data_IF_615135535530
#
_entry.id   IF_615135535530
#
_cell.length_a   1.000
_cell.length_b   1.000
_cell.length_c   1.000
_cell.angle_alpha   90.00
_cell.angle_beta   90.00
_cell.angle_gamma   90.00
#
_symmetry.space_group_name_H-M   'P 1'
#
loop_
_entity.id
_entity.type
_entity.pdbx_description
1 polymer ?
#
# COMPACT_ATOMS: atom_id res chain seq x y z
N UNK A 1 -42.24 -73.87 -14.07
CA UNK A 1 -41.45 -73.85 -12.16
C UNK A 1 -40.34 -72.79 -12.62
N UNK A 2 -40.05 -71.33 -11.56
CA UNK A 2 -39.54 -70.34 -11.37
C UNK A 2 -39.77 -69.52 -12.27
N UNK A 3 -40.25 -67.98 -11.86
CA UNK A 3 -40.13 -66.89 -11.52
C UNK A 3 -38.74 -66.48 -11.60
N UNK A 4 -38.52 -65.04 -11.67
CA UNK A 4 -37.36 -63.73 -11.48
C UNK A 4 -37.14 -62.69 -12.61
N UNK A 5 -37.75 -61.96 -12.62
CA UNK A 5 -37.39 -60.67 -11.37
C UNK A 5 -36.14 -59.87 -11.63
N UNK A 6 -37.01 -58.44 -12.55
CA UNK A 6 -35.92 -57.36 -12.55
C UNK A 6 -34.84 -56.87 -12.46
N UNK A 7 -34.33 -55.38 -12.35
CA UNK A 7 -34.83 -53.90 -12.63
C UNK A 7 -34.47 -53.16 -13.92
N UNK A 8 -34.92 -52.87 -14.64
CA UNK A 8 -34.58 -51.31 -15.32
C UNK A 8 -34.08 -50.05 -14.12
N UNK A 9 -32.40 -49.90 -14.56
CA UNK A 9 -31.66 -48.62 -14.57
C UNK A 9 -31.72 -47.32 -14.87
N UNK A 10 -32.91 -46.54 -14.17
CA UNK A 10 -32.86 -44.86 -14.54
C UNK A 10 -30.59 -44.32 -14.03
N UNK A 11 -30.46 -44.04 -15.23
CA UNK A 11 -29.41 -43.05 -14.84
C UNK A 11 -29.43 -41.83 -15.00
N UNK A 12 -29.22 -41.28 -13.87
CA UNK A 12 -29.45 -39.82 -13.49
C UNK A 12 -28.63 -38.68 -14.04
N UNK A 13 -28.62 -38.11 -14.83
CA UNK A 13 -27.39 -37.28 -15.52
C UNK A 13 -27.22 -36.10 -14.31
N UNK A 14 -26.25 -36.08 -13.91
CA UNK A 14 -26.15 -34.55 -12.83
C UNK A 14 -25.63 -33.59 -13.17
N UNK A 15 -26.38 -32.51 -12.94
CA UNK A 15 -26.49 -31.18 -13.21
C UNK A 15 -25.12 -30.47 -12.78
N UNK A 16 -24.15 -30.17 -13.64
CA UNK A 16 -22.73 -29.30 -13.74
C UNK A 16 -23.55 -27.40 -13.43
N UNK A 17 -23.01 -27.69 -12.26
CA UNK A 17 -23.22 -25.89 -11.83
C UNK A 17 -22.23 -25.34 -12.50
N UNK A 18 -22.36 -24.48 -13.45
CA UNK A 18 -21.57 -23.73 -13.94
C UNK A 18 -21.40 -22.94 -12.76
N UNK A 19 -19.88 -22.75 -11.88
CA UNK A 19 -19.61 -21.51 -11.66
C UNK A 19 -18.59 -20.13 -12.23
N UNK A 20 -19.53 -19.52 -12.38
CA UNK A 20 -19.37 -18.15 -13.28
C UNK A 20 -18.18 -17.44 -12.34
N UNK A 21 -16.96 -17.52 -13.11
CA UNK A 21 -15.68 -16.82 -12.97
C UNK A 21 -16.48 -15.63 -12.58
N UNK A 22 -16.36 -14.67 -11.65
CA UNK A 22 -16.14 -13.45 -11.50
C UNK A 22 -14.62 -13.03 -11.82
N UNK A 23 -14.88 -12.46 -12.68
CA UNK A 23 -14.00 -11.46 -13.87
C UNK A 23 -13.04 -10.25 -12.96
N UNK A 24 -12.23 -10.40 -12.84
CA UNK A 24 -11.11 -9.48 -12.35
C UNK A 24 -11.70 -8.05 -12.00
N UNK A 25 -12.28 -7.47 -11.50
CA UNK A 25 -12.34 -5.87 -10.87
C UNK A 25 -11.27 -5.39 -11.59
N UNK A 26 -11.37 -4.72 -13.11
CA UNK A 26 -10.30 -3.74 -13.61
C UNK A 26 -10.67 -2.32 -12.09
N UNK A 27 -9.61 -2.37 -11.52
CA UNK A 27 -9.27 -1.18 -10.43
C UNK A 27 -9.38 0.01 -11.54
N UNK A 28 -10.57 1.37 -11.33
CA UNK A 28 -10.53 2.47 -11.86
C UNK A 28 -8.64 2.81 -12.43
N UNK A 29 -8.61 3.53 -13.41
CA UNK A 29 -6.89 3.64 -12.75
C UNK A 29 -7.04 5.28 -12.27
N UNK A 30 -5.75 4.88 -11.38
CA UNK A 30 -6.03 5.81 -10.83
C UNK A 30 -5.48 7.30 -10.75
N UNK A 31 -6.38 7.98 -10.08
CA UNK A 31 -6.51 9.24 -10.65
C UNK A 31 -5.71 10.22 -9.87
N UNK A 32 -3.92 9.41 -9.50
CA UNK A 32 -2.47 10.23 -8.79
C UNK A 32 -1.52 9.26 -9.77
N UNK A 33 -1.91 8.29 -10.77
CA UNK A 33 -0.82 7.91 -11.41
C UNK A 33 -0.06 8.71 -12.43
N UNK A 34 1.03 9.19 -11.67
CA UNK A 34 2.42 9.78 -12.14
C UNK A 34 3.54 9.83 -11.10
N UNK A 35 4.67 10.93 -11.56
CA UNK A 35 5.46 10.84 -11.28
C UNK A 35 5.67 11.64 -9.82
N UNK A 36 4.32 12.02 -9.11
CA UNK A 36 4.30 12.85 -8.29
C UNK A 36 2.67 12.26 -7.69
N UNK A 37 2.25 12.40 -6.56
CA UNK A 37 1.03 12.16 -5.94
C UNK A 37 -0.15 13.17 -5.71
N UNK A 38 -1.32 13.05 -6.46
CA UNK A 38 -2.07 14.11 -5.96
C UNK A 38 -2.67 14.19 -4.03
N UNK A 39 -2.15 15.53 -3.40
CA UNK A 39 -2.78 15.26 -2.16
C UNK A 39 -3.85 14.99 -1.79
N UNK A 40 -4.05 13.61 -0.89
CA UNK A 40 -5.73 13.12 -0.79
C UNK A 40 -6.81 14.26 -0.81
N UNK A 41 -7.29 14.08 -0.60
CA UNK A 41 -8.77 15.21 -0.64
C UNK A 41 -9.23 14.82 0.80
N UNK A 42 -9.37 15.94 0.88
CA UNK A 42 -10.54 15.44 2.92
C UNK A 42 -9.82 16.68 3.63
N UNK A 43 -10.23 16.64 4.87
CA UNK A 43 -9.95 17.15 6.19
C UNK A 43 -9.48 16.16 7.31
N UNK A 44 -7.97 16.82 7.15
CA UNK A 44 -6.60 16.50 7.76
C UNK A 44 -6.95 16.23 9.35
N UNK A 45 -6.55 15.19 10.13
CA UNK A 45 -5.59 13.63 9.54
C UNK A 45 -6.88 13.05 8.80
N UNK A 46 -6.68 12.57 7.62
CA UNK A 46 -7.85 11.28 7.74
C UNK A 46 -8.36 9.97 8.40
N UNK A 47 -9.01 9.75 8.47
CA UNK A 47 -9.19 8.40 9.33
C UNK A 47 -8.37 7.20 9.26
N UNK A 48 -8.00 6.80 7.68
CA UNK A 48 -7.02 5.52 7.93
C UNK A 48 -6.09 5.77 7.34
N UNK A 49 -4.95 4.80 8.04
CA UNK A 49 -3.70 5.26 6.88
C UNK A 49 -3.45 4.78 5.56
N UNK A 50 -4.55 3.77 5.09
CA UNK A 50 -4.84 3.12 4.12
C UNK A 50 -5.65 4.22 3.06
N UNK A 51 -6.07 4.98 3.40
CA UNK A 51 -6.68 6.02 2.42
C UNK A 51 -5.92 7.19 1.81
N UNK A 52 -4.50 7.04 2.72
CA UNK A 52 -3.75 7.97 1.79
C UNK A 52 -3.40 7.27 0.41
N UNK A 53 -3.50 6.28 0.45
CA UNK A 53 -2.67 5.71 -0.92
C UNK A 53 -0.97 5.31 -1.58
N UNK A 54 -0.98 5.31 -0.39
CA UNK A 54 1.09 5.44 -0.99
C UNK A 54 1.43 4.50 -1.08
N UNK A 55 1.40 3.11 -0.57
CA UNK A 55 1.95 1.97 -0.68
C UNK A 55 0.47 0.77 -1.91
N UNK A 56 1.50 0.16 -2.52
CA UNK A 56 0.68 -0.85 -3.89
C UNK A 56 0.89 -2.19 -2.59
N UNK A 57 -0.32 -2.81 -2.93
CA UNK A 57 -0.93 -4.13 -2.30
C UNK A 57 -0.57 -4.06 -0.79
N UNK A 58 -0.49 -5.03 0.00
CA UNK A 58 -0.58 -4.68 1.21
C UNK A 58 0.45 -3.82 1.82
N UNK A 59 0.27 -2.88 2.10
CA UNK A 59 1.06 -1.77 2.95
C UNK A 59 2.15 -2.10 4.03
N UNK A 60 2.11 -3.48 4.14
CA UNK A 60 3.48 -4.02 5.36
C UNK A 60 4.28 -4.28 4.62
N UNK A 61 4.46 -4.40 2.93
CA UNK A 61 5.51 -4.51 1.71
C UNK A 61 6.04 -3.48 2.06
N UNK A 62 5.21 -2.02 2.18
CA UNK A 62 6.25 -0.79 2.01
C UNK A 62 6.42 -0.42 0.58
N UNK A 63 6.17 -0.91 -0.65
CA UNK A 63 6.42 -1.27 -1.56
C UNK A 63 5.41 -0.13 -2.00
N UNK A 64 6.29 0.99 -2.48
CA UNK A 64 5.77 2.48 -3.31
C UNK A 64 4.84 2.48 -4.29
N UNK A 65 4.17 3.26 -4.14
CA UNK A 65 3.68 3.46 -5.40
C UNK A 65 3.95 5.20 -6.53
N UNK A 66 3.91 5.19 -7.52
CA UNK A 66 4.58 5.70 -8.36
C UNK A 66 4.57 7.05 -7.52
N UNK A 67 5.38 8.59 -7.60
CA UNK A 67 5.48 10.00 -7.30
C UNK A 67 5.46 9.55 -5.19
N UNK A 68 5.84 8.26 -5.03
CA UNK A 68 5.94 7.96 -3.17
C UNK A 68 7.82 7.70 -3.43
N UNK A 69 8.19 8.62 -3.15
CA UNK A 69 9.81 9.03 -3.30
C UNK A 69 11.07 8.21 -1.86
N UNK A 70 11.05 7.15 -1.95
CA UNK A 70 11.92 5.97 -0.80
C UNK A 70 13.15 7.43 -0.70
N UNK A 71 13.49 7.77 0.47
CA UNK A 71 14.78 8.48 1.49
C UNK A 71 15.78 7.63 2.57
N UNK A 72 16.83 8.29 2.26
CA UNK A 72 18.25 7.87 3.17
C UNK A 72 18.60 9.23 4.03
N UNK A 73 18.98 8.97 5.28
CA UNK A 73 19.10 9.96 6.34
C UNK A 73 20.94 9.83 6.57
N UNK A 74 21.50 10.78 6.34
CA UNK A 74 22.59 10.60 6.26
C UNK A 74 23.39 10.03 8.12
N UNK A 75 22.47 10.60 9.13
CA UNK A 75 22.54 10.78 10.01
C UNK A 75 21.18 9.64 10.70
N UNK A 76 21.50 8.43 10.63
CA UNK A 76 20.27 7.66 10.87
C UNK A 76 20.04 7.12 12.76
N UNK A 77 18.72 8.04 13.33
CA UNK A 77 18.48 8.10 14.65
C UNK A 77 18.49 6.40 15.05
N UNK A 78 19.17 5.85 16.36
CA UNK A 78 18.77 4.50 16.82
C UNK A 78 17.23 4.82 17.62
N UNK A 79 16.69 3.29 17.05
CA UNK A 79 15.50 3.24 17.74
C UNK A 79 14.67 1.63 18.29
N UNK A 80 15.87 1.33 18.60
CA UNK A 80 15.63 -0.17 19.67
C UNK A 80 15.97 -1.65 18.67
N UNK A 81 16.69 -1.38 17.45
CA UNK A 81 17.00 -2.09 16.36
C UNK A 81 15.55 -1.54 15.38
N UNK A 82 14.82 -1.21 15.66
CA UNK A 82 13.85 -1.52 14.80
C UNK A 82 14.04 -0.68 12.89
N UNK A 83 14.01 -1.22 11.92
CA UNK A 83 13.74 -0.67 10.46
C UNK A 83 12.99 0.82 10.47
N UNK A 84 13.31 1.02 9.02
CA UNK A 84 12.70 2.53 9.15
C UNK A 84 12.38 2.22 7.88
N UNK A 85 11.30 2.31 7.12
CA UNK A 85 10.81 2.98 5.60
C UNK A 85 10.71 4.65 6.05
N UNK A 86 11.06 5.24 4.73
CA UNK A 86 10.84 6.67 4.77
C UNK A 86 10.93 6.64 3.12
N UNK A 87 9.64 7.77 3.47
CA UNK A 87 8.87 8.10 2.03
C UNK A 87 8.94 9.58 2.05
N UNK A 88 8.71 10.66 0.71
CA UNK A 88 7.95 12.07 0.50
C UNK A 88 7.10 11.38 -0.47
N UNK A 89 6.27 12.39 -0.23
CA UNK A 89 5.43 12.61 -0.85
C UNK A 89 4.97 14.04 -1.58
N UNK A 90 5.02 14.28 -2.50
CA UNK A 90 4.86 15.26 -3.55
C UNK A 90 3.80 15.77 -4.24
N UNK A 91 3.01 16.99 -3.94
CA UNK A 91 2.38 17.35 -4.81
C UNK A 91 2.19 17.17 -6.51
N UNK A 92 1.63 17.05 -6.73
CA UNK A 92 1.61 16.84 -8.59
C UNK A 92 2.64 18.53 -9.17
N UNK A 93 3.85 17.57 -9.71
CA UNK A 93 4.79 18.95 -9.95
C UNK A 93 5.69 20.08 -9.77
N UNK A 94 5.35 19.89 -8.14
CA UNK A 94 6.17 20.18 -7.04
C UNK A 94 7.70 19.36 -6.66
N UNK A 95 8.61 20.24 -6.00
CA UNK A 95 9.59 19.81 -5.72
C UNK A 95 9.92 20.44 -4.43
N UNK A 96 10.78 19.65 -3.87
CA UNK A 96 11.36 19.94 -2.98
C UNK A 96 12.77 20.91 -2.84
N UNK A 97 13.05 22.08 -2.60
CA UNK A 97 13.88 23.03 -2.97
C UNK A 97 14.82 22.86 -1.47
N UNK A 98 16.35 23.41 -1.76
CA UNK A 98 17.27 23.58 -0.73
C UNK A 98 17.80 24.78 -0.86
N UNK A 99 17.80 25.89 0.31
CA UNK A 99 19.07 26.67 0.23
C UNK A 99 20.26 26.67 1.83
N UNK A 100 21.15 26.95 1.68
CA UNK A 100 22.11 27.26 2.79
C UNK A 100 21.99 28.06 3.61
N UNK A 101 20.88 28.88 3.90
CA UNK A 101 20.22 30.20 4.69
C UNK A 101 18.95 29.50 5.04
N UNK A 102 18.47 28.89 4.60
CA UNK A 102 16.82 28.71 5.00
C UNK A 102 16.34 26.99 5.02
N UNK A 103 17.70 26.16 4.40
CA UNK A 103 17.84 24.79 4.32
C UNK A 103 16.46 24.16 3.24
N UNK A 104 16.26 23.15 3.51
CA UNK A 104 14.83 22.42 2.88
C UNK A 104 13.62 23.03 3.02
N UNK A 105 12.91 23.86 2.09
CA UNK A 105 11.54 24.24 1.68
C UNK A 105 10.63 23.22 1.03
N UNK A 106 9.62 22.45 1.94
CA UNK A 106 8.73 21.55 1.38
C UNK A 106 7.76 22.50 0.92
N UNK A 107 7.27 21.58 -0.27
CA UNK A 107 5.55 22.40 -0.61
C UNK A 107 4.94 22.20 -0.16
N UNK A 108 3.66 23.10 -0.05
CA UNK A 108 2.31 23.01 0.44
C UNK A 108 1.71 21.75 -0.04
N UNK A 109 1.13 20.80 1.35
CA UNK A 109 0.60 19.42 0.58
C UNK A 109 2.11 18.27 0.40
N UNK A 110 3.33 18.92 0.73
CA UNK A 110 4.43 17.59 1.20
C UNK A 110 4.05 17.26 1.90
N UNK A 111 4.21 15.57 2.32
CA UNK A 111 4.10 14.73 3.11
C UNK A 111 4.88 14.21 3.61
N UNK A 112 5.95 13.82 4.40
CA UNK A 112 7.07 12.60 5.12
C UNK A 112 6.22 11.63 5.70
N UNK A 113 6.80 10.31 5.21
CA UNK A 113 6.41 9.48 5.72
C UNK A 113 7.25 8.56 6.28
N UNK A 114 7.33 8.57 7.89
CA UNK A 114 8.27 7.33 8.54
C UNK A 114 7.46 6.45 9.26
N UNK A 115 7.70 4.65 8.60
CA UNK A 115 7.28 3.76 8.98
C UNK A 115 8.68 2.92 10.15
N UNK A 116 8.01 2.70 10.98
CA UNK A 116 9.01 1.64 11.92
C UNK A 116 8.42 0.31 11.77
N UNK A 117 9.31 -0.63 11.91
CA UNK A 117 9.03 -1.99 11.46
C UNK A 117 9.80 -3.12 12.25
N UNK A 118 9.71 -4.09 12.87
CA UNK A 118 10.49 -5.37 12.95
C UNK A 118 11.00 -6.24 11.76
N UNK A 119 11.64 -6.89 11.11
CA UNK A 119 12.24 -7.53 10.36
C UNK A 119 11.95 -9.15 11.31
N UNK A 120 11.17 -10.27 10.31
CA UNK A 120 10.03 -11.57 11.38
C UNK A 120 11.85 -12.24 11.39
N UNK A 121 12.64 -12.31 10.53
CA UNK A 121 14.32 -12.86 10.55
C UNK A 121 15.10 -11.90 10.04
N UNK A 122 15.67 -10.82 10.72
CA UNK A 122 16.96 -9.73 9.92
C UNK A 122 18.33 -10.84 8.99
N UNK A 123 18.39 -11.75 9.02
CA UNK A 123 18.99 -12.55 8.20
C UNK A 123 18.23 -12.58 6.76
N UNK A 124 17.15 -13.12 6.79
CA UNK A 124 16.46 -13.31 5.45
C UNK A 124 15.30 -11.95 5.41
N UNK A 125 15.62 -11.31 4.45
CA UNK A 125 14.51 -10.48 3.90
C UNK A 125 13.59 -10.75 3.40
N UNK A 126 12.87 -11.80 3.03
CA UNK A 126 12.08 -12.50 2.63
C UNK A 126 11.04 -12.82 3.40
N UNK A 127 11.07 -12.96 4.56
CA UNK A 127 10.54 -13.24 5.94
C UNK A 127 9.73 -12.26 6.01
N UNK A 128 9.66 -10.99 5.76
CA UNK A 128 9.04 -10.14 5.84
C UNK A 128 8.91 -9.28 7.13
N UNK A 129 7.77 -8.18 7.48
CA UNK A 129 8.46 -7.53 8.73
C UNK A 129 6.92 -6.93 9.31
N UNK A 130 7.09 -6.51 10.73
CA UNK A 130 5.78 -6.49 11.41
C UNK A 130 6.26 -5.01 11.78
N UNK A 131 4.96 -4.33 10.93
CA UNK A 131 5.14 -2.58 11.02
C UNK A 131 4.52 -2.43 12.65
N UNK A 132 4.89 -1.63 13.22
CA UNK A 132 4.71 -0.95 14.34
C UNK A 132 3.99 0.28 14.71
N UNK A 133 4.58 1.57 13.73
CA UNK A 133 4.21 2.59 13.92
C UNK A 133 4.14 3.34 12.64
N UNK A 134 3.51 4.24 11.66
CA UNK A 134 3.55 5.13 10.64
C UNK A 134 3.34 6.69 11.35
N UNK A 135 4.63 7.25 10.91
CA UNK A 135 3.91 8.55 11.42
C UNK A 135 3.93 9.38 10.26
N UNK A 136 3.22 10.66 9.65
CA UNK A 136 3.07 11.49 9.10
C UNK A 136 3.28 12.98 9.71
N UNK A 137 4.22 13.58 8.75
CA UNK A 137 3.92 15.00 9.08
C UNK A 137 3.65 15.81 7.52
N UNK A 138 2.65 16.65 7.43
CA UNK A 138 1.92 17.09 6.91
C UNK A 138 2.29 18.95 6.42
N UNK A 139 2.85 18.92 5.42
CA UNK A 139 2.66 20.30 5.30
C UNK A 139 1.06 21.38 4.77
N UNK A 140 0.81 21.79 6.14
CA UNK A 140 -0.34 22.45 5.19
C UNK A 140 0.01 23.77 4.69
N UNK A 141 -1.20 23.93 3.32
CA UNK A 141 -0.98 25.50 2.67
C UNK A 141 -1.42 26.31 3.61
N UNK A 142 -0.54 27.51 3.91
CA UNK A 142 -1.01 28.75 4.27
C UNK A 142 -0.06 29.17 5.90
N UNK A 143 0.73 27.98 6.35
CA UNK A 143 1.49 27.29 7.77
C UNK A 143 2.76 28.63 7.45
#
# INVERSE_FOLDING_TARGET
MRANHLPTSLLALPLVAALGACSGAGEAPDPCDGPTRCVAEGEWPLTKLSEYDFFQGPMRELVPKDGVVPYTVASPLWSGQAGKGRFFVLPEGEAIAFSEREGWAFPDGAIVVKTFFFDHDRRDPGAGSRIIETRLLIREAGA
#
